data_IF_567857147951
#
_entry.id   IF_567857147951
#
_cell.length_a   1.000
_cell.length_b   1.000
_cell.length_c   1.000
_cell.angle_alpha   90.00
_cell.angle_beta   90.00
_cell.angle_gamma   90.00
#
_symmetry.space_group_name_H-M   'P 1'
#
loop_
_entity.id
_entity.type
_entity.pdbx_description
1 polymer ?
#
# COMPACT_ATOMS: atom_id res chain seq x y z
N UNK A 1 -30.71 2.93 11.26
CA UNK A 1 -30.74 2.40 10.13
C UNK A 1 -30.06 2.44 9.42
N UNK A 2 -29.11 1.38 8.77
CA UNK A 2 -27.93 1.83 7.85
C UNK A 2 -28.46 2.85 6.46
N UNK A 3 -29.57 2.02 5.98
CA UNK A 3 -30.51 2.73 5.04
C UNK A 3 -30.70 4.11 4.94
N UNK A 4 -30.99 4.57 6.54
CA UNK A 4 -31.70 5.78 6.85
C UNK A 4 -30.62 6.79 6.80
N UNK A 5 -29.53 6.42 6.90
CA UNK A 5 -28.08 7.20 7.59
C UNK A 5 -27.31 7.44 5.78
N UNK A 6 -27.58 6.38 5.14
CA UNK A 6 -27.28 6.34 3.32
C UNK A 6 -28.10 7.51 2.84
N UNK A 7 -29.25 7.26 3.30
CA UNK A 7 -30.32 8.20 2.65
C UNK A 7 -29.77 9.91 2.78
N UNK A 8 -29.74 10.21 4.13
CA UNK A 8 -29.16 11.44 4.94
C UNK A 8 -28.33 11.81 4.55
N UNK A 9 -27.09 11.09 3.96
CA UNK A 9 -25.62 11.18 3.85
C UNK A 9 -25.91 11.69 2.37
N UNK A 10 -26.35 10.91 1.50
CA UNK A 10 -26.85 11.62 -0.15
C UNK A 10 -27.53 12.63 -0.30
N UNK A 11 -28.59 12.98 0.50
CA UNK A 11 -29.34 14.42 0.82
C UNK A 11 -28.48 14.91 1.19
N UNK A 12 -27.76 14.85 2.14
CA UNK A 12 -26.82 16.36 2.25
C UNK A 12 -25.75 16.26 1.23
N UNK A 13 -25.33 15.55 0.70
CA UNK A 13 -24.13 15.52 -0.62
C UNK A 13 -25.44 16.44 -1.73
N UNK A 14 -25.89 16.35 -2.02
CA UNK A 14 -26.92 16.99 -3.07
C UNK A 14 -27.41 18.26 -2.71
N UNK A 15 -27.80 18.59 -1.80
CA UNK A 15 -27.86 20.03 -0.92
C UNK A 15 -26.72 20.31 -0.89
N UNK A 16 -25.55 20.67 -0.44
CA UNK A 16 -24.38 21.07 -0.33
C UNK A 16 -23.84 20.96 -1.99
N UNK A 17 -24.06 20.48 -2.80
CA UNK A 17 -23.28 20.65 -4.29
C UNK A 17 -24.30 21.41 -4.34
N UNK A 18 -25.48 21.18 -4.32
CA UNK A 18 -26.53 22.75 -4.65
C UNK A 18 -26.34 23.90 -4.67
N UNK A 19 -25.46 24.05 -3.63
CA UNK A 19 -25.52 25.47 -2.85
C UNK A 19 -24.48 26.34 -3.87
N UNK A 20 -24.71 27.77 -3.99
CA UNK A 20 -24.10 28.31 -5.26
C UNK A 20 -22.53 29.04 -4.30
N UNK A 21 -21.35 28.05 -4.40
CA UNK A 21 -20.29 28.41 -3.67
C UNK A 21 -19.26 29.34 -4.88
N UNK A 22 -18.40 29.63 -4.55
CA UNK A 22 -17.02 30.24 -5.44
C UNK A 22 -16.52 29.20 -5.89
N UNK A 23 -15.82 27.81 -5.27
CA UNK A 23 -15.46 26.68 -5.82
C UNK A 23 -16.80 25.57 -5.77
N UNK A 24 -16.17 24.49 -6.42
CA UNK A 24 -17.02 23.60 -6.62
C UNK A 24 -16.96 22.30 -5.10
N UNK A 25 -17.88 22.21 -4.14
CA UNK A 25 -17.66 21.15 -3.22
C UNK A 25 -17.88 20.30 -3.62
N UNK A 26 -17.20 18.85 -3.41
CA UNK A 26 -17.74 17.55 -3.40
C UNK A 26 -17.47 16.55 -1.64
N UNK A 27 -18.66 17.37 -0.94
CA UNK A 27 -18.29 16.58 0.49
C UNK A 27 -18.85 15.42 0.53
N UNK A 28 -17.61 14.45 1.72
CA UNK A 28 -18.02 12.84 1.63
C UNK A 28 -17.97 12.90 3.11
N UNK A 29 -18.50 11.23 3.53
CA UNK A 29 -19.46 11.36 4.78
C UNK A 29 -18.68 10.44 5.30
N UNK A 30 -17.89 10.35 6.48
CA UNK A 30 -17.45 8.50 7.14
C UNK A 30 -18.27 8.46 8.20
N UNK A 31 -19.23 7.41 8.65
CA UNK A 31 -20.49 7.04 9.23
C UNK A 31 -20.34 6.05 10.27
N UNK A 32 -20.29 6.00 10.95
CA UNK A 32 -19.68 5.11 12.20
C UNK A 32 -21.25 4.66 12.78
N UNK A 33 -21.30 3.50 12.99
CA UNK A 33 -23.22 3.05 13.95
C UNK A 33 -22.23 2.54 15.10
N UNK A 34 -22.76 3.19 16.24
CA UNK A 34 -22.51 2.99 17.41
C UNK A 34 -23.21 1.45 17.81
N UNK A 35 -22.27 0.98 18.58
CA UNK A 35 -22.16 -0.53 19.06
C UNK A 35 -22.33 -0.04 20.63
N UNK A 36 -23.29 -0.77 21.53
CA UNK A 36 -23.61 -0.65 23.14
C UNK A 36 -22.40 0.26 23.65
N UNK A 37 -22.56 1.28 24.20
CA UNK A 37 -22.07 2.82 25.17
C UNK A 37 -20.54 2.74 24.68
N UNK A 38 -20.67 3.02 23.38
CA UNK A 38 -19.17 3.59 23.06
C UNK A 38 -19.25 5.03 23.05
N UNK A 39 -17.66 5.45 23.52
CA UNK A 39 -17.34 6.55 23.46
C UNK A 39 -17.94 7.50 22.41
N UNK A 40 -18.09 9.08 22.81
CA UNK A 40 -18.25 9.39 21.18
C UNK A 40 -17.14 9.88 20.46
N UNK A 41 -16.24 10.04 21.35
CA UNK A 41 -14.48 10.18 20.53
C UNK A 41 -14.15 9.01 20.14
N UNK A 42 -14.41 7.86 20.61
CA UNK A 42 -13.88 6.58 19.70
C UNK A 42 -14.98 6.62 18.23
N UNK A 43 -16.42 6.98 18.62
CA UNK A 43 -17.39 7.01 17.23
C UNK A 43 -16.76 8.03 16.09
N UNK A 44 -16.31 9.07 16.79
CA UNK A 44 -15.24 9.85 15.89
C UNK A 44 -14.27 9.38 15.07
N UNK A 45 -13.21 8.84 15.89
CA UNK A 45 -12.00 8.55 14.76
C UNK A 45 -12.36 7.64 14.30
N UNK A 46 -13.41 6.18 14.49
CA UNK A 46 -14.46 5.43 13.61
C UNK A 46 -14.60 6.04 12.13
N UNK A 47 -15.61 7.74 11.97
CA UNK A 47 -16.27 7.97 11.23
C UNK A 47 -15.46 8.54 10.43
N UNK A 48 -13.94 9.18 10.94
CA UNK A 48 -13.19 9.81 10.33
C UNK A 48 -12.37 8.45 9.33
N UNK A 49 -12.11 7.04 10.28
CA UNK A 49 -11.18 6.50 9.52
C UNK A 49 -12.22 5.80 8.04
N UNK A 50 -13.39 5.75 7.86
CA UNK A 50 -14.43 5.53 7.23
C UNK A 50 -14.34 6.96 5.87
N UNK A 51 -14.07 8.13 6.47
CA UNK A 51 -13.89 9.15 5.66
C UNK A 51 -13.04 9.35 4.61
N UNK A 52 -11.64 9.12 5.65
CA UNK A 52 -10.37 8.57 4.96
C UNK A 52 -10.03 7.66 3.44
N UNK A 53 -10.79 6.65 3.79
CA UNK A 53 -10.28 5.33 2.84
C UNK A 53 -11.36 6.33 1.50
N UNK A 54 -12.48 7.53 1.48
CA UNK A 54 -12.95 7.52 0.61
C UNK A 54 -12.62 9.18 0.03
N UNK A 55 -11.64 9.56 0.83
CA UNK A 55 -11.48 11.27 0.35
C UNK A 55 -10.86 11.29 -0.41
N UNK A 56 -10.67 12.19 -1.50
CA UNK A 56 -10.48 12.05 -2.65
C UNK A 56 -10.75 11.69 -3.74
N UNK A 57 -11.86 10.30 -3.53
CA UNK A 57 -12.62 9.82 -4.57
C UNK A 57 -13.95 10.56 -4.79
N UNK A 58 -13.61 11.18 -6.22
CA UNK A 58 -14.98 12.11 -6.84
C UNK A 58 -16.39 11.12 -6.58
N UNK A 59 -16.36 10.17 -6.93
CA UNK A 59 -17.81 9.29 -6.92
C UNK A 59 -18.06 8.95 -5.36
N UNK A 60 -17.52 8.42 -4.61
CA UNK A 60 -17.90 8.32 -3.19
C UNK A 60 -18.48 9.23 -1.96
N UNK A 61 -19.42 9.54 -2.05
CA UNK A 61 -20.49 10.14 -1.17
C UNK A 61 -20.54 10.29 0.46
N UNK A 62 -20.59 8.46 0.68
CA UNK A 62 -20.37 7.71 1.77
C UNK A 62 -19.51 6.90 2.40
N UNK A 63 -19.08 6.34 2.98
CA UNK A 63 -18.86 5.28 3.88
C UNK A 63 -18.86 4.77 5.19
N UNK A 64 -18.78 3.44 5.16
CA UNK A 64 -19.16 3.21 7.15
C UNK A 64 -18.10 2.17 7.50
N UNK A 65 -18.11 2.80 9.02
CA UNK A 65 -17.13 2.11 9.30
C UNK A 65 -16.60 0.76 9.59
N UNK A 66 -16.20 -0.22 9.39
CA UNK A 66 -15.88 -2.02 9.73
C UNK A 66 -14.66 -2.05 10.56
N UNK A 67 -14.88 -2.80 10.92
CA UNK A 67 -13.35 -3.11 12.11
C UNK A 67 -12.50 -3.45 11.41
N UNK A 68 -12.69 -4.06 9.47
CA UNK A 68 -11.37 -4.33 9.16
C UNK A 68 -10.70 -3.19 8.35
N UNK A 69 -11.06 -1.84 8.62
CA UNK A 69 -10.28 -0.53 8.27
C UNK A 69 -9.59 -0.14 9.06
N UNK A 70 -9.93 -0.66 10.93
CA UNK A 70 -8.83 -0.57 12.18
C UNK A 70 -7.99 -1.40 11.40
N UNK A 71 -7.93 -2.21 11.15
CA UNK A 71 -7.04 -3.59 10.95
C UNK A 71 -5.90 -3.19 10.25
N UNK A 72 -6.50 -2.82 8.81
CA UNK A 72 -5.45 -2.46 7.61
C UNK A 72 -5.14 -1.13 8.41
N UNK A 73 -5.43 -0.06 8.59
CA UNK A 73 -4.83 0.85 8.87
C UNK A 73 -3.44 0.53 9.86
N UNK A 74 -4.14 -0.21 10.83
CA UNK A 74 -3.24 -0.30 12.17
C UNK A 74 -2.14 -0.96 11.70
N UNK A 75 -2.27 -1.91 10.18
CA UNK A 75 -1.21 -2.57 9.39
C UNK A 75 -0.52 -1.59 8.94
N UNK A 76 -0.73 -0.56 7.57
CA UNK A 76 0.13 0.50 7.19
C UNK A 76 0.52 1.20 7.90
N UNK A 77 0.23 1.59 9.11
CA UNK A 77 1.24 2.58 10.34
C UNK A 77 2.57 1.89 10.46
N UNK A 78 1.96 0.40 10.94
CA UNK A 78 3.23 -0.31 11.51
C UNK A 78 4.11 -0.93 9.99
N UNK A 79 4.01 -1.09 8.97
CA UNK A 79 4.94 -1.43 8.03
C UNK A 79 5.91 0.61 7.91
N UNK A 80 4.96 1.33 7.63
CA UNK A 80 5.37 3.05 7.55
C UNK A 80 6.76 3.15 8.31
N UNK A 81 5.95 2.41 10.04
CA UNK A 81 6.92 2.87 11.29
C UNK A 81 8.27 1.80 11.10
N UNK A 82 8.15 0.80 10.48
CA UNK A 82 8.87 -0.20 10.32
C UNK A 82 10.07 0.04 9.08
N UNK A 83 9.78 0.43 8.00
CA UNK A 83 10.68 0.24 7.12
C UNK A 83 11.80 0.90 6.67
N UNK A 84 12.24 2.11 7.34
CA UNK A 84 13.47 2.83 7.24
C UNK A 84 14.41 1.48 8.07
N UNK A 85 14.12 0.88 9.64
CA UNK A 85 14.37 0.08 10.51
C UNK A 85 14.84 -0.92 9.47
N UNK A 86 14.01 -1.66 8.81
CA UNK A 86 14.26 -3.19 7.75
C UNK A 86 15.36 -3.10 6.45
N UNK A 87 15.07 -1.53 6.07
CA UNK A 87 16.52 -1.33 5.37
C UNK A 87 17.22 -1.34 5.81
N UNK A 88 17.84 -0.37 7.04
CA UNK A 88 19.49 -0.44 7.77
C UNK A 88 19.84 -1.88 7.98
N UNK A 89 18.96 -2.72 8.67
CA UNK A 89 18.71 -4.02 9.19
C UNK A 89 18.49 -5.56 8.07
N UNK A 90 18.80 -5.01 7.27
CA UNK A 90 18.76 -5.61 6.02
C UNK A 90 17.24 -6.79 5.86
N UNK A 91 16.28 -6.49 5.91
CA UNK A 91 15.40 -7.40 5.75
C UNK A 91 14.89 -7.49 4.68
N UNK A 92 14.79 -6.45 4.22
CA UNK A 92 14.38 -6.99 2.61
C UNK A 92 15.68 -7.70 1.87
N UNK A 93 15.24 -8.60 1.28
CA UNK A 93 15.42 -9.93 0.00
C UNK A 93 15.37 -9.67 -0.98
N UNK A 94 16.16 -9.85 -1.83
CA UNK A 94 16.26 -10.02 -3.10
C UNK A 94 16.01 -11.08 -3.63
N UNK A 95 15.03 -11.68 -4.01
CA UNK A 95 15.21 -13.18 -5.17
C UNK A 95 15.44 -12.76 -6.47
N UNK A 96 16.06 -13.33 -7.18
CA UNK A 96 15.98 -13.59 -8.75
C UNK A 96 15.46 -15.03 -9.12
N UNK A 97 14.33 -14.73 -9.69
CA UNK A 97 13.31 -15.41 -10.85
C UNK A 97 14.08 -16.25 -11.87
N UNK A 98 14.20 -17.07 -12.31
CA UNK A 98 15.13 -17.53 -13.58
C UNK A 98 14.00 -17.16 -15.11
N UNK A 99 14.00 -16.59 -15.79
CA UNK A 99 13.99 -16.88 -17.06
C UNK A 99 14.31 -17.58 -17.79
N UNK A 100 13.38 -18.57 -18.52
CA UNK A 100 13.70 -20.10 -19.27
C UNK A 100 13.32 -20.16 -20.58
N UNK A 101 13.97 -20.20 -21.42
CA UNK A 101 13.59 -20.23 -22.90
C UNK A 101 12.92 -21.18 -22.96
N UNK A 102 11.74 -21.38 -23.63
CA UNK A 102 10.94 -22.89 -23.59
C UNK A 102 11.31 -23.64 -25.18
N UNK A 103 11.93 -23.27 -25.45
CA UNK A 103 12.33 -24.32 -26.96
C UNK A 103 13.62 -24.96 -26.45
N UNK A 104 15.12 -24.08 -25.70
CA UNK A 104 16.22 -24.74 -25.48
C UNK A 104 15.90 -25.07 -24.19
N UNK A 105 15.04 -24.85 -23.17
CA UNK A 105 15.70 -25.24 -21.86
C UNK A 105 16.44 -23.99 -21.26
N UNK A 106 17.24 -23.26 -21.84
CA UNK A 106 17.92 -22.44 -21.08
C UNK A 106 17.78 -21.38 -20.15
N UNK A 107 18.62 -20.91 -19.25
CA UNK A 107 18.41 -19.91 -18.81
C UNK A 107 18.25 -18.42 -19.53
N UNK A 108 18.18 -17.68 -19.99
CA UNK A 108 17.81 -16.38 -20.59
C UNK A 108 18.04 -15.48 -19.49
N UNK A 109 17.67 -15.05 -18.62
CA UNK A 109 17.40 -14.23 -17.75
C UNK A 109 16.81 -14.49 -16.25
N UNK A 110 17.00 -13.07 -15.59
CA UNK A 110 16.04 -13.28 -14.49
C UNK A 110 14.90 -12.03 -13.93
N UNK A 111 14.72 -12.16 -13.13
CA UNK A 111 13.41 -11.30 -12.91
C UNK A 111 13.88 -11.20 -10.97
N UNK A 112 14.26 -9.87 -11.07
CA UNK A 112 14.58 -9.61 -9.63
C UNK A 112 12.93 -9.31 -8.43
N UNK A 113 12.57 -10.00 -7.45
CA UNK A 113 11.83 -9.72 -6.71
C UNK A 113 11.51 -9.90 -5.07
N UNK A 114 11.22 -8.66 -4.34
CA UNK A 114 11.69 -8.50 -3.47
C UNK A 114 10.94 -9.03 -2.42
N UNK A 115 10.91 -9.47 -1.05
CA UNK A 115 10.38 -10.19 -0.13
C UNK A 115 10.78 -9.09 1.51
N UNK A 116 10.17 -8.88 2.22
CA UNK A 116 10.92 -9.02 3.21
C UNK A 116 10.38 -9.13 4.82
N UNK A 117 11.60 -10.18 5.10
CA UNK A 117 11.60 -10.95 5.66
C UNK A 117 11.69 -10.34 7.31
N UNK A 118 10.46 -10.04 7.87
CA UNK A 118 10.64 -8.81 9.32
C UNK A 118 10.73 -10.08 10.26
N UNK A 119 12.07 -9.32 10.99
CA UNK A 119 11.87 -9.95 12.65
C UNK A 119 11.07 -10.47 13.19
N UNK A 120 9.85 -9.50 13.14
CA UNK A 120 8.87 -9.14 14.20
C UNK A 120 7.72 -10.04 13.69
N UNK A 121 7.01 -10.28 12.60
CA UNK A 121 5.81 -10.57 11.31
C UNK A 121 6.05 -11.77 10.80
N UNK A 122 7.38 -12.26 10.55
CA UNK A 122 7.81 -13.34 9.56
C UNK A 122 7.94 -12.19 8.31
N UNK A 123 7.70 -13.17 6.91
CA UNK A 123 7.30 -12.98 5.77
C UNK A 123 6.04 -11.92 5.18
N UNK A 124 6.63 -10.54 4.72
CA UNK A 124 5.94 -9.54 4.21
C UNK A 124 5.84 -9.04 2.84
N UNK A 125 4.77 -10.01 2.01
CA UNK A 125 5.04 -10.19 0.68
C UNK A 125 4.48 -8.82 -0.16
N UNK A 126 5.05 -8.22 -1.41
CA UNK A 126 5.46 -7.20 -1.88
C UNK A 126 3.59 -6.72 -1.99
N UNK A 127 2.84 -7.41 -2.11
CA UNK A 127 1.15 -6.50 -2.27
C UNK A 127 0.83 -5.93 -0.92
N UNK A 128 1.50 -6.34 0.00
CA UNK A 128 1.05 -5.68 1.65
C UNK A 128 1.52 -4.53 1.65
N UNK A 129 3.10 -4.53 1.51
CA UNK A 129 4.25 -3.30 1.79
C UNK A 129 3.84 -2.65 0.66
N UNK A 130 3.66 -2.58 -0.82
CA UNK A 130 4.55 -1.72 -2.13
C UNK A 130 3.50 -0.45 -2.02
N UNK A 131 1.81 -0.98 -1.59
CA UNK A 131 1.26 0.14 -1.30
C UNK A 131 1.40 0.96 -0.77
N UNK A 132 1.58 0.69 0.61
CA UNK A 132 1.99 1.44 1.74
C UNK A 132 3.48 2.32 1.51
N UNK A 133 4.53 1.57 1.21
CA UNK A 133 5.27 2.89 0.55
C UNK A 133 5.31 3.66 -0.97
N UNK A 134 4.47 3.28 -1.41
CA UNK A 134 4.19 4.12 -2.72
C UNK A 134 3.60 5.78 -1.95
N UNK A 135 2.20 5.24 -1.08
CA UNK A 135 1.92 6.51 -0.51
C UNK A 135 2.78 7.14 0.82
N UNK A 136 3.34 7.03 1.12
CA UNK A 136 4.33 7.37 2.53
C UNK A 136 5.88 7.76 1.50
N UNK A 137 6.00 7.41 0.27
CA UNK A 137 7.41 8.21 -0.48
C UNK A 137 8.38 7.20 0.08
N UNK A 138 8.49 5.96 0.70
CA UNK A 138 9.66 5.36 0.98
C UNK A 138 9.82 4.50 -0.65
N UNK A 139 8.79 4.05 -0.85
CA UNK A 139 9.20 3.32 -2.40
C UNK A 139 10.54 3.81 -3.40
N UNK A 140 10.77 4.65 -3.10
CA UNK A 140 12.09 5.21 -3.37
C UNK A 140 13.36 4.59 -3.01
N UNK A 141 13.15 4.65 -2.16
CA UNK A 141 14.22 4.43 -0.85
C UNK A 141 14.61 2.23 -0.93
N UNK A 142 13.10 2.56 -0.86
CA UNK A 142 13.64 0.41 -1.24
C UNK A 142 13.97 0.00 -3.30
N UNK A 143 13.39 1.20 -3.71
CA UNK A 143 13.71 0.84 -4.86
C UNK A 143 15.16 1.06 -5.20
N UNK A 144 16.22 1.85 -5.17
CA UNK A 144 17.08 2.68 -4.58
C UNK A 144 18.18 0.61 -3.83
N UNK A 145 17.56 0.77 -2.79
CA UNK A 145 18.37 -0.40 -2.05
C UNK A 145 18.25 -1.97 -3.16
N UNK A 146 16.77 -2.06 -3.52
CA UNK A 146 16.71 -3.45 -4.99
C UNK A 146 17.89 -3.15 -5.81
N UNK A 147 18.42 -2.23 -6.33
CA UNK A 147 19.01 -1.96 -7.42
C UNK A 147 20.80 -2.32 -6.51
N UNK A 148 20.69 -1.71 -5.49
CA UNK A 148 22.05 -1.74 -5.37
C UNK A 148 22.55 -3.71 -4.93
N UNK A 149 21.36 -4.40 -4.41
CA UNK A 149 21.61 -5.66 -4.44
C UNK A 149 21.66 -6.08 -5.49
N UNK A 150 20.45 -6.00 -6.21
CA UNK A 150 20.96 -6.82 -8.10
C UNK A 150 22.22 -6.35 -8.53
N UNK A 151 23.17 -5.13 -8.65
CA UNK A 151 24.15 -4.55 -9.46
C UNK A 151 25.49 -5.50 -8.31
N UNK A 152 24.87 -5.52 -7.01
CA UNK A 152 26.22 -6.22 -5.99
C UNK A 152 26.10 -7.98 -6.28
N UNK A 153 25.36 -8.40 -6.88
CA UNK A 153 24.64 -9.93 -7.13
C UNK A 153 25.42 -10.14 -8.76
N UNK A 154 24.82 -9.12 -9.50
CA UNK A 154 25.34 -9.13 -10.84
C UNK A 154 27.06 -9.30 -11.15
N UNK A 155 27.80 -8.07 -10.21
CA UNK A 155 29.29 -8.19 -10.11
C UNK A 155 29.82 -9.39 -9.65
N UNK A 156 29.19 -9.86 -8.57
CA UNK A 156 29.53 -11.34 -7.73
C UNK A 156 29.76 -12.60 -8.73
N UNK A 157 29.05 -12.66 -9.65
CA UNK A 157 28.64 -13.54 -10.81
C UNK A 157 29.28 -13.32 -12.02
N UNK A 158 29.65 -12.26 -12.29
CA UNK A 158 31.26 -11.70 -13.72
C UNK A 158 32.05 -11.92 -13.02
N UNK A 159 32.55 -11.79 -11.60
CA UNK A 159 33.96 -11.73 -10.99
C UNK A 159 33.88 -13.45 -10.68
N UNK A 160 32.99 -14.34 -10.65
CA UNK A 160 33.22 -15.67 -10.60
C UNK A 160 33.10 -16.59 -12.05
N UNK A 161 32.82 -16.15 -13.18
CA UNK A 161 33.02 -16.59 -14.37
C UNK A 161 31.91 -16.57 -14.83
N UNK A 162 30.70 -16.22 -14.55
CA UNK A 162 29.22 -16.72 -14.12
C UNK A 162 28.80 -15.18 -15.48
N UNK A 163 28.71 -15.18 -16.61
CA UNK A 163 27.45 -14.62 -17.77
C UNK A 163 26.64 -14.29 -17.04
N UNK A 164 26.08 -13.12 -16.48
CA UNK A 164 24.17 -13.53 -16.00
C UNK A 164 23.54 -13.08 -17.75
N UNK A 165 22.70 -13.95 -18.36
CA UNK A 165 21.31 -12.82 -18.82
C UNK A 165 21.08 -11.56 -18.50
N UNK A 166 20.38 -11.26 -19.05
CA UNK A 166 19.38 -9.63 -19.01
C UNK A 166 18.35 -9.55 -17.71
N UNK A 167 19.19 -9.48 -16.76
CA UNK A 167 17.80 -9.42 -15.60
C UNK A 167 17.16 -8.02 -15.67
N UNK A 168 15.81 -8.13 -15.68
CA UNK A 168 14.40 -7.21 -14.75
C UNK A 168 14.84 -6.67 -13.92
N UNK A 169 14.57 -5.92 -13.01
CA UNK A 169 14.04 -5.10 -11.41
C UNK A 169 12.66 -4.49 -12.31
N UNK A 170 11.63 -5.08 -11.93
CA UNK A 170 10.40 -4.08 -11.68
C UNK A 170 10.70 -3.44 -10.87
N UNK A 171 10.81 -1.99 -11.26
CA UNK A 171 10.78 -0.83 -10.73
C UNK A 171 8.91 -0.45 -10.30
N UNK A 172 9.10 -0.66 -9.27
CA UNK A 172 7.84 -0.03 -8.41
C UNK A 172 7.20 1.29 -8.32
N UNK A 173 7.67 2.15 -9.36
CA UNK A 173 6.72 3.69 -10.00
C UNK A 173 6.26 3.19 -11.39
N UNK A 174 4.82 2.94 -10.78
CA UNK A 174 3.94 3.74 -12.11
C UNK A 174 3.85 4.68 -12.48
#
# INVERSE_FOLDING_TARGET
NKKQLSDIAVALHEKICAYPLFCKALPAFGICISKNHMDISLMCDYADMALQKIKGKAYAIYEFYDDKMRKEMMREKRIENNVAMALRDEEFKVYIQPKVDMRSGEIIGGEALIRWHSVKEGIIYPDEFIPVLEKSGYIVDVDAYVWEKVFAAIHIWKTGGITPGPSSVNGFRS
#
